data_IF_421771860744
#
_entry.id   IF_421771860744
#
_cell.length_a   1.000
_cell.length_b   1.000
_cell.length_c   1.000
_cell.angle_alpha   90.00
_cell.angle_beta   90.00
_cell.angle_gamma   90.00
#
_symmetry.space_group_name_H-M   'P 1'
#
loop_
_entity.id
_entity.type
_entity.pdbx_description
1 polymer ?
#
# COMPACT_ATOMS: atom_id res chain seq x y z
N UNK A 1 -13.42 4.92 9.28
CA UNK A 1 -13.70 5.75 10.10
C UNK A 1 -13.90 5.89 11.17
N UNK A 2 -14.99 4.79 12.02
CA UNK A 2 -14.78 5.01 13.67
C UNK A 2 -13.91 4.60 14.37
N UNK A 3 -13.41 3.22 13.95
CA UNK A 3 -12.11 2.90 14.47
C UNK A 3 -10.94 3.36 14.44
N UNK A 4 -10.90 4.13 13.23
CA UNK A 4 -9.88 5.27 12.95
C UNK A 4 -9.32 6.28 14.02
N UNK A 5 -10.82 7.28 14.74
CA UNK A 5 -11.14 8.02 15.56
C UNK A 5 -10.90 7.59 16.63
N UNK A 6 -11.42 6.61 17.31
CA UNK A 6 -11.36 5.69 18.73
C UNK A 6 -10.02 5.10 18.84
N UNK A 7 -8.88 4.70 17.85
CA UNK A 7 -8.03 4.25 17.64
C UNK A 7 -7.27 5.07 18.64
N UNK A 8 -7.43 6.15 17.87
CA UNK A 8 -6.14 8.20 17.35
C UNK A 8 -6.54 8.46 18.97
N UNK A 9 -7.71 8.22 19.59
CA UNK A 9 -7.76 8.87 21.21
C UNK A 9 -7.28 8.32 21.83
N UNK A 10 -6.88 6.87 21.97
CA UNK A 10 -5.90 5.70 22.70
C UNK A 10 -4.82 6.11 22.32
N UNK A 11 -3.98 6.89 21.70
CA UNK A 11 -2.71 7.15 21.31
C UNK A 11 -2.33 6.27 20.31
N UNK A 12 -3.15 5.26 19.97
CA UNK A 12 -2.59 4.68 18.28
C UNK A 12 -2.46 4.98 17.28
N UNK A 13 -1.63 4.55 16.66
CA UNK A 13 -1.29 5.20 15.38
C UNK A 13 -2.19 4.21 14.25
N UNK A 14 -3.10 4.89 13.61
CA UNK A 14 -4.09 4.47 12.73
C UNK A 14 -3.26 5.44 11.20
N UNK A 15 -3.17 3.69 10.46
CA UNK A 15 -2.66 4.42 9.01
C UNK A 15 -3.37 3.94 7.73
N UNK A 16 -3.42 5.04 6.94
CA UNK A 16 -3.53 4.24 5.36
C UNK A 16 -2.70 3.45 4.51
N UNK A 17 -2.48 2.45 4.97
CA UNK A 17 -1.71 1.30 4.63
C UNK A 17 -1.90 0.43 4.14
N UNK A 18 -1.34 -0.26 3.48
CA UNK A 18 -0.90 -2.27 2.85
C UNK A 18 -0.11 -2.00 4.06
N UNK A 19 -0.49 -3.48 4.41
CA UNK A 19 1.08 -4.55 5.22
C UNK A 19 1.25 -6.21 5.03
N UNK A 20 2.08 -6.31 4.83
CA UNK A 20 2.57 -7.80 4.83
C UNK A 20 3.51 -8.37 5.94
N UNK A 21 3.49 -9.42 5.68
CA UNK A 21 4.67 -9.95 6.77
C UNK A 21 5.91 -11.15 5.84
N UNK A 22 6.71 -11.57 6.57
CA UNK A 22 7.38 -12.79 5.88
C UNK A 22 6.39 -14.06 6.11
N UNK A 23 6.76 -15.06 5.34
CA UNK A 23 6.19 -16.48 5.81
C UNK A 23 7.40 -17.36 6.61
N UNK A 24 6.87 -16.47 8.08
CA UNK A 24 7.47 -16.96 9.12
C UNK A 24 6.72 -18.04 9.94
N UNK A 25 7.02 -18.41 11.30
CA UNK A 25 6.40 -18.81 11.98
C UNK A 25 5.13 -18.91 12.73
N UNK A 26 3.96 -19.38 12.53
CA UNK A 26 2.93 -18.73 12.61
C UNK A 26 2.35 -18.37 14.41
N UNK A 27 3.67 -19.30 14.82
CA UNK A 27 3.25 -19.59 16.09
C UNK A 27 3.87 -17.82 17.10
N UNK A 28 4.87 -17.49 16.38
CA UNK A 28 5.30 -16.61 16.87
C UNK A 28 5.32 -14.98 16.14
N UNK A 29 4.83 -13.71 16.43
CA UNK A 29 4.75 -12.23 15.81
C UNK A 29 5.95 -11.60 16.50
N UNK A 30 6.13 -12.10 16.84
CA UNK A 30 8.05 -11.57 17.37
C UNK A 30 9.09 -11.64 16.55
N UNK A 31 8.87 -12.58 15.39
CA UNK A 31 9.64 -13.11 14.64
C UNK A 31 9.64 -12.87 13.10
N UNK A 32 7.84 -11.68 12.94
CA UNK A 32 8.06 -10.92 11.29
C UNK A 32 8.63 -10.24 11.27
N UNK A 33 8.97 -10.44 10.26
CA UNK A 33 9.42 -9.24 9.07
C UNK A 33 8.36 -8.57 8.67
N UNK A 34 7.85 -7.35 9.12
CA UNK A 34 6.69 -6.98 8.89
C UNK A 34 6.94 -5.45 7.75
N UNK A 35 6.35 -5.62 6.87
CA UNK A 35 6.22 -3.92 6.00
C UNK A 35 5.11 -3.19 6.05
N UNK A 36 5.00 -2.08 6.72
CA UNK A 36 4.22 -1.05 6.09
C UNK A 36 4.23 -0.27 4.62
N UNK A 37 3.09 -0.40 3.88
CA UNK A 37 3.49 0.52 2.34
C UNK A 37 2.21 1.61 2.80
N UNK A 38 2.81 2.90 2.81
CA UNK A 38 1.89 4.08 2.59
C UNK A 38 2.14 4.39 0.74
N UNK A 39 1.08 4.99 0.69
CA UNK A 39 0.69 5.78 -0.49
C UNK A 39 -0.62 6.23 -1.36
N UNK A 40 -0.96 7.12 -2.39
CA UNK A 40 -1.90 7.36 -2.98
C UNK A 40 -2.37 6.27 -3.68
N UNK A 41 -4.02 5.95 -4.13
CA UNK A 41 -4.33 5.45 -5.40
C UNK A 41 -3.20 5.13 -6.68
N UNK A 42 -2.76 4.69 -7.31
CA UNK A 42 -2.09 4.18 -8.37
C UNK A 42 -0.69 4.46 -8.19
N UNK A 43 -0.39 4.12 -6.46
CA UNK A 43 1.56 4.23 -6.77
C UNK A 43 1.59 2.90 -6.44
N UNK A 44 1.01 1.79 -6.44
CA UNK A 44 1.02 0.56 -6.09
C UNK A 44 1.13 -0.01 -4.76
N UNK A 45 0.39 0.53 -3.91
CA UNK A 45 0.37 0.03 -2.66
C UNK A 45 -0.36 -1.55 -2.84
N UNK A 46 -1.22 -1.81 -3.86
CA UNK A 46 -1.99 -3.10 -3.16
C UNK A 46 -1.36 -3.89 -4.00
N UNK A 47 -0.82 -3.76 -5.12
CA UNK A 47 0.37 -4.76 -6.11
C UNK A 47 1.01 -4.76 -5.54
N UNK A 48 1.97 -4.13 -4.18
CA UNK A 48 3.39 -4.03 -3.77
C UNK A 48 3.22 -5.21 -2.97
N UNK A 49 2.15 -4.80 -1.83
CA UNK A 49 1.92 -5.56 -0.75
C UNK A 49 1.57 -7.25 -1.29
N UNK A 50 0.87 -7.17 -1.99
CA UNK A 50 0.17 -8.81 -2.34
C UNK A 50 1.44 -9.18 -3.12
N UNK A 51 2.47 -9.65 -2.64
CA UNK A 51 3.81 -10.49 -2.59
C UNK A 51 3.09 -11.93 -2.71
N UNK A 52 3.19 -13.11 -3.67
CA UNK A 52 3.29 -14.09 -3.27
C UNK A 52 4.48 -15.06 -2.75
N UNK A 53 5.67 -14.47 -2.50
CA UNK A 53 6.56 -14.63 -1.40
C UNK A 53 6.25 -14.33 0.01
N UNK A 54 4.94 -13.32 0.49
CA UNK A 54 4.69 -12.46 1.35
C UNK A 54 3.63 -13.19 1.86
N UNK A 55 2.89 -12.71 3.77
CA UNK A 55 1.84 -12.99 3.82
C UNK A 55 1.12 -11.71 3.99
N UNK A 56 -0.18 -11.36 3.14
CA UNK A 56 -0.59 -10.20 3.04
C UNK A 56 -1.66 -10.20 4.56
N UNK A 57 -1.24 -9.13 4.90
CA UNK A 57 -1.99 -8.86 6.46
C UNK A 57 -3.21 -7.59 6.54
N UNK A 58 -3.22 -6.89 5.33
CA UNK A 58 -4.06 -5.85 5.27
C UNK A 58 -3.82 -5.27 3.75
N UNK A 59 -5.06 -4.66 3.15
CA UNK A 59 -4.69 -4.06 1.80
C UNK A 59 -4.82 -2.84 2.04
N UNK A 60 -5.44 -1.70 3.30
CA UNK A 60 -5.90 -0.36 3.03
C UNK A 60 -5.71 -0.11 3.82
N UNK A 61 -6.00 -0.21 4.99
CA UNK A 61 -6.37 0.12 6.96
C UNK A 61 -5.48 -0.31 7.95
N UNK A 62 -4.77 0.39 8.54
CA UNK A 62 -4.46 -0.66 9.83
C UNK A 62 -3.84 0.02 10.98
N UNK A 63 -3.93 -0.35 12.14
CA UNK A 63 -3.07 0.48 13.19
C UNK A 63 -2.65 -0.23 14.00
N UNK A 64 -1.20 0.48 14.19
CA UNK A 64 0.10 0.51 15.07
C UNK A 64 -0.10 0.35 16.36
N UNK A 65 -0.11 -0.64 17.25
CA UNK A 65 -0.69 -0.68 18.47
C UNK A 65 0.95 -1.04 19.43
N UNK A 66 1.29 -1.04 20.59
CA UNK A 66 2.13 -1.41 21.51
C UNK A 66 2.94 -2.61 21.23
N UNK A 67 1.69 -3.44 20.70
CA UNK A 67 1.80 -4.95 20.46
C UNK A 67 1.96 -5.28 18.83
N UNK A 68 2.57 -4.25 17.82
CA UNK A 68 2.24 -4.97 16.37
C UNK A 68 1.83 -4.02 15.83
N UNK A 69 1.26 -4.46 14.16
CA UNK A 69 -0.14 -3.72 13.52
C UNK A 69 -1.32 -5.18 13.99
N UNK A 70 -2.56 -4.35 13.08
CA UNK A 70 -3.37 -4.95 12.87
C UNK A 70 -4.36 -4.37 11.93
N UNK A 71 -4.88 -5.24 10.94
CA UNK A 71 -5.91 -4.85 10.06
C UNK A 71 -7.19 -4.54 10.65
N UNK A 72 -7.84 -3.19 10.09
CA UNK A 72 -8.95 -2.98 10.62
C UNK A 72 -10.27 -2.83 9.00
N UNK A 73 -9.85 -3.38 8.45
CA UNK A 73 -10.42 -3.73 6.68
C UNK A 73 -10.18 -5.29 6.45
N UNK A 74 -11.29 -6.07 6.13
CA UNK A 74 -11.60 -7.63 5.55
C UNK A 74 -11.54 -7.41 4.23
N UNK A 75 -10.82 -6.31 3.24
CA UNK A 75 -11.60 -6.66 1.66
C UNK A 75 -10.04 -5.87 0.89
N UNK A 76 -10.15 -6.33 0.04
CA UNK A 76 -9.58 -5.72 -0.85
C UNK A 76 -10.14 -4.60 -1.99
N UNK A 77 -9.31 -3.47 -2.08
CA UNK A 77 -10.13 -2.73 -3.33
C UNK A 77 -9.08 -2.02 -4.90
N UNK A 78 -8.95 -3.31 -5.70
CA UNK A 78 -7.55 -3.16 -6.64
C UNK A 78 -8.15 -2.72 -7.71
N UNK A 79 -6.93 -1.47 -8.37
CA UNK A 79 -7.64 -1.42 -9.67
C UNK A 79 -7.59 -2.64 -10.89
N UNK A 80 -9.12 -2.48 -12.00
CA UNK A 80 -8.30 -3.48 -12.24
C UNK A 80 -7.81 -3.39 -14.20
N UNK A 81 -7.52 -1.91 -14.32
CA UNK A 81 -7.57 -1.52 -16.08
C UNK A 81 -5.79 -2.40 -16.44
N UNK A 82 -5.96 -2.98 -17.48
CA UNK A 82 -4.96 -3.69 -17.48
C UNK A 82 -3.97 -4.83 -16.73
N UNK A 83 -5.17 -5.36 -16.32
CA UNK A 83 -4.58 -6.47 -14.82
C UNK A 83 -4.65 -7.69 -16.07
N UNK A 84 -3.42 -8.61 -15.52
CA UNK A 84 -3.01 -9.55 -15.91
C UNK A 84 -2.35 -10.45 -15.17
N UNK A 85 -2.63 -11.95 -15.37
CA UNK A 85 -2.44 -12.65 -14.30
C UNK A 85 -0.90 -13.36 -14.36
N UNK A 86 -0.21 -13.07 -15.42
CA UNK A 86 1.53 -12.83 -15.69
C UNK A 86 1.89 -11.75 -14.50
N UNK A 87 1.42 -10.48 -14.21
CA UNK A 87 1.56 -9.35 -14.02
C UNK A 87 1.33 -9.24 -12.21
N UNK A 88 0.46 -10.06 -12.12
CA UNK A 88 -0.45 -9.70 -10.84
C UNK A 88 -1.37 -10.95 -10.39
N UNK A 89 -0.86 -12.08 -10.28
CA UNK A 89 -1.27 -13.41 -10.07
C UNK A 89 -2.42 -13.19 -9.02
N UNK A 90 -2.03 -13.37 -8.06
CA UNK A 90 -2.67 -12.87 -6.95
C UNK A 90 -4.41 -12.51 -7.18
N UNK A 91 -3.93 -11.29 -7.30
CA UNK A 91 -5.24 -9.81 -7.40
C UNK A 91 -5.94 -10.51 -8.71
N UNK A 92 -5.43 -10.81 -9.84
CA UNK A 92 -5.96 -11.66 -11.15
C UNK A 92 -7.21 -12.89 -10.94
N UNK A 93 -6.19 -13.87 -9.80
CA UNK A 93 -7.08 -14.92 -9.65
C UNK A 93 -8.60 -14.47 -8.33
N UNK A 94 -8.08 -13.26 -7.63
CA UNK A 94 -8.79 -13.03 -6.38
C UNK A 94 -10.16 -12.14 -7.23
N UNK A 95 -10.67 -12.05 -8.56
CA UNK A 95 -11.10 -11.52 -9.52
C UNK A 95 -12.37 -12.46 -9.29
N UNK A 96 -13.41 -13.33 -9.02
CA UNK A 96 -14.17 -14.42 -9.40
C UNK A 96 -15.68 -13.79 -8.80
N UNK A 97 -16.31 -14.96 -8.82
CA UNK A 97 -17.65 -15.14 -8.39
C UNK A 97 -17.64 -14.79 -6.93
N UNK A 98 -18.33 -13.48 -6.41
CA UNK A 98 -18.67 -13.07 -5.39
C UNK A 98 -17.36 -11.65 -5.39
N UNK A 99 -16.83 -11.37 -6.13
CA UNK A 99 -16.31 -9.94 -6.33
C UNK A 99 -17.48 -8.94 -7.08
N UNK A 100 -16.73 -7.54 -6.32
CA UNK A 100 -18.19 -6.79 -7.12
C UNK A 100 -17.07 -6.20 -7.98
N UNK A 101 -17.40 -5.72 -9.25
CA UNK A 101 -16.85 -4.88 -10.43
C UNK A 101 -17.34 -3.76 -10.46
N UNK A 102 -16.10 -2.83 -10.49
CA UNK A 102 -17.06 -0.89 -10.41
C UNK A 102 -16.36 -0.35 -12.14
N UNK A 103 -17.14 -0.02 -12.98
CA UNK A 103 -16.77 0.57 -14.30
C UNK A 103 -16.16 -0.70 -14.99
N UNK A 104 -15.96 -2.14 -14.84
CA UNK A 104 -15.30 -2.83 -15.73
C UNK A 104 -16.00 -3.17 -16.95
N UNK A 105 -16.09 -3.54 -17.73
CA UNK A 105 -17.10 -3.97 -19.05
C UNK A 105 -16.79 -5.74 -18.78
N UNK A 106 -18.07 -6.27 -18.99
CA UNK A 106 -18.14 -7.88 -18.75
C UNK A 106 -19.37 -7.60 -20.53
N UNK A 107 -18.19 -8.84 -21.27
CA UNK A 107 -18.61 -9.58 -22.01
C UNK A 107 -18.97 -10.92 -22.24
N UNK A 108 -20.17 -11.19 -23.12
CA UNK A 108 -20.40 -12.65 -23.17
C UNK A 108 -21.43 -13.27 -22.15
N UNK A 109 -21.77 -14.48 -22.48
CA UNK A 109 -23.13 -15.02 -21.17
C UNK A 109 -22.06 -15.85 -20.29
N UNK A 110 -21.10 -15.58 -20.50
CA UNK A 110 -20.00 -16.16 -19.10
C UNK A 110 -19.75 -15.20 -17.71
N UNK A 111 -20.00 -13.62 -18.41
CA UNK A 111 -19.99 -12.31 -17.57
C UNK A 111 -18.32 -12.33 -17.79
N UNK A 112 -17.77 -12.52 -18.71
CA UNK A 112 -16.37 -12.25 -18.48
C UNK A 112 -15.58 -10.86 -18.31
N UNK A 113 -14.69 -10.61 -17.63
CA UNK A 113 -14.11 -9.36 -17.19
C UNK A 113 -13.69 -9.17 -18.51
N UNK A 114 -13.86 -7.48 -18.89
CA UNK A 114 -12.70 -7.44 -19.86
C UNK A 114 -11.47 -6.31 -19.47
N UNK A 115 -10.62 -6.50 -18.96
CA UNK A 115 -9.55 -5.66 -17.98
C UNK A 115 -9.04 -4.42 -18.98
N UNK A 116 -9.14 -4.67 -20.59
CA UNK A 116 -8.24 -3.80 -21.30
C UNK A 116 -9.17 -2.82 -22.14
N UNK A 117 -10.52 -3.22 -21.54
CA UNK A 117 -11.73 -2.11 -21.97
C UNK A 117 -12.20 -0.92 -21.17
N UNK A 118 -11.20 0.51 -21.23
CA UNK A 118 -11.61 1.88 -20.86
C UNK A 118 -12.55 2.44 -21.21
N UNK A 119 -13.67 1.82 -22.59
CA UNK A 119 -14.46 2.56 -23.06
C UNK A 119 -15.61 3.24 -21.76
N UNK A 120 -15.80 2.97 -20.75
CA UNK A 120 -16.71 3.52 -19.81
C UNK A 120 -15.23 4.66 -19.16
N UNK A 121 -14.50 4.20 -18.50
CA UNK A 121 -13.22 5.14 -17.63
C UNK A 121 -12.25 4.39 -17.78
N UNK A 122 -11.19 4.67 -17.29
CA UNK A 122 -10.08 4.11 -17.22
C UNK A 122 -9.60 4.05 -15.23
N UNK A 123 -11.02 4.33 -14.74
CA UNK A 123 -10.67 4.36 -13.40
C UNK A 123 -11.69 2.59 -12.77
N UNK A 124 -11.41 1.85 -13.44
CA UNK A 124 -11.73 0.11 -13.23
C UNK A 124 -10.98 0.02 -12.05
N UNK A 125 -11.52 -0.37 -11.17
CA UNK A 125 -11.96 -1.57 -9.93
C UNK A 125 -12.45 -2.96 -9.39
N UNK A 126 -11.60 -3.27 -8.75
CA UNK A 126 -12.54 -4.85 -8.00
C UNK A 126 -12.60 -4.39 -6.55
N UNK A 127 -13.34 -4.72 -6.17
CA UNK A 127 -13.72 -5.44 -4.48
C UNK A 127 -13.66 -6.70 -4.11
N UNK A 128 -12.79 -6.96 -3.60
CA UNK A 128 -13.00 -8.82 -3.06
C UNK A 128 -12.90 -8.85 -0.97
N UNK A 129 -13.34 -9.62 -1.08
CA UNK A 129 -12.66 -9.99 0.43
C UNK A 129 -11.60 -10.26 0.08
N UNK A 130 -10.58 -9.86 1.46
CA UNK A 130 -9.32 -10.28 1.61
C UNK A 130 -8.71 -11.94 1.71
N UNK A 131 -9.87 -12.93 1.67
CA UNK A 131 -9.77 -14.09 1.88
C UNK A 131 -9.29 -14.94 0.63
N UNK A 132 -10.00 -14.56 -0.66
CA UNK A 132 -9.57 -14.74 -1.81
C UNK A 132 -7.78 -14.12 -2.00
N UNK A 133 -7.40 -13.59 -1.69
CA UNK A 133 -5.99 -13.62 -1.28
C UNK A 133 -4.86 -14.74 -0.99
N UNK A 134 -4.56 -15.88 -1.95
CA UNK A 134 -3.70 -17.00 -1.39
C UNK A 134 -2.69 -16.91 -0.28
N UNK A 135 -2.23 -15.92 0.14
CA UNK A 135 -1.37 -16.00 0.83
C UNK A 135 -1.84 -14.61 1.72
N UNK A 136 -3.21 -14.82 2.35
CA UNK A 136 -3.56 -13.46 3.24
C UNK A 136 -3.55 -13.96 5.02
N UNK A 137 -3.53 -13.12 5.80
CA UNK A 137 -3.71 -13.87 7.16
C UNK A 137 -5.06 -13.14 7.39
N UNK A 138 -5.94 -14.08 6.41
CA UNK A 138 -7.61 -13.91 7.33
C UNK A 138 -7.74 -14.81 7.94
N UNK A 139 -7.36 -15.83 8.69
CA UNK A 139 -7.63 -17.05 9.17
C UNK A 139 -6.50 -17.80 10.21
N UNK A 140 -7.10 -18.19 11.24
CA UNK A 140 -6.22 -18.68 12.46
C UNK A 140 -5.91 -17.81 13.50
N UNK A 141 -5.77 -18.25 14.39
CA UNK A 141 -5.38 -17.27 15.91
C UNK A 141 -4.25 -15.84 14.99
N UNK A 142 -3.73 -15.60 14.60
CA UNK A 142 -2.84 -14.51 14.21
C UNK A 142 -3.86 -13.57 12.81
N UNK A 143 -4.99 -14.03 12.89
CA UNK A 143 -5.74 -13.58 11.61
C UNK A 143 -5.43 -11.69 11.74
N UNK A 144 -5.00 -11.48 10.42
CA UNK A 144 -5.06 -9.58 10.42
C UNK A 144 -3.80 -9.22 11.27
N UNK A 145 -3.12 -9.88 12.16
CA UNK A 145 -2.12 -9.33 12.90
C UNK A 145 -0.78 -9.18 12.31
N UNK A 146 0.22 -8.81 12.62
CA UNK A 146 1.36 -8.49 12.53
C UNK A 146 2.43 -7.68 13.79
N UNK A 147 3.61 -8.60 13.94
CA UNK A 147 4.58 -7.77 14.53
C UNK A 147 4.68 -6.18 14.46
N UNK A 148 5.63 -5.77 15.33
CA UNK A 148 6.03 -4.34 14.68
C UNK A 148 6.68 -4.36 13.66
N UNK A 149 6.61 -3.11 13.09
CA UNK A 149 7.45 -3.05 11.97
C UNK A 149 8.47 -3.15 11.28
N UNK A 150 9.37 -3.76 11.00
CA UNK A 150 10.75 -3.52 10.21
C UNK A 150 11.20 -2.99 9.28
N UNK A 151 9.93 -2.09 8.21
CA UNK A 151 10.26 -1.50 7.54
C UNK A 151 9.10 -0.79 7.11
N UNK A 152 9.19 0.42 7.24
CA UNK A 152 8.46 1.03 6.36
C UNK A 152 8.46 1.48 5.14
N UNK A 153 7.37 1.79 4.22
CA UNK A 153 7.62 2.40 2.12
C UNK A 153 6.83 3.69 2.20
N UNK A 154 7.05 4.44 2.30
CA UNK A 154 6.32 5.31 1.64
C UNK A 154 6.58 5.47 0.23
N UNK A 155 5.41 4.72 -1.03
CA UNK A 155 5.20 4.77 -2.37
C UNK A 155 4.86 6.33 -3.01
N UNK A 156 6.00 6.97 -3.42
CA UNK A 156 5.53 8.14 -4.62
C UNK A 156 5.21 7.95 -5.88
N UNK A 157 4.47 8.59 -6.57
CA UNK A 157 4.96 8.50 -7.77
C UNK A 157 5.09 9.96 -8.50
N UNK A 158 6.28 10.25 -8.44
CA UNK A 158 7.12 11.33 -9.03
C UNK A 158 6.90 11.66 -10.42
N UNK A 159 5.46 12.47 -10.93
CA UNK A 159 5.73 12.78 -12.34
C UNK A 159 6.49 13.85 -13.33
N UNK A 160 7.29 14.61 -12.34
CA UNK A 160 8.49 15.28 -12.39
C UNK A 160 10.15 14.62 -12.79
N UNK A 161 10.21 13.39 -11.85
CA UNK A 161 11.37 12.66 -11.98
C UNK A 161 12.64 13.59 -10.77
N UNK A 162 12.05 14.11 -10.43
CA UNK A 162 13.40 14.60 -9.32
C UNK A 162 13.48 14.23 -8.31
N UNK A 163 12.97 12.80 -7.49
CA UNK A 163 13.15 12.19 -6.96
C UNK A 163 14.03 10.86 -7.33
N UNK A 164 15.15 10.19 -6.40
CA UNK A 164 15.42 8.95 -6.54
C UNK A 164 14.95 7.95 -6.54
N UNK A 165 15.07 6.84 -7.35
CA UNK A 165 14.26 5.57 -7.47
C UNK A 165 14.03 4.90 -5.85
N UNK A 166 14.70 5.22 -4.74
CA UNK A 166 14.79 4.79 -3.66
C UNK A 166 15.73 5.52 -2.82
N UNK A 167 15.44 5.21 -1.23
CA UNK A 167 16.06 6.32 -0.63
C UNK A 167 15.48 5.92 0.62
N UNK A 168 16.48 6.17 1.69
CA UNK A 168 16.51 6.02 3.13
C UNK A 168 16.43 7.31 3.52
N UNK A 169 15.34 7.49 4.67
CA UNK A 169 14.85 8.46 5.32
C UNK A 169 15.30 8.93 6.51
N UNK A 170 15.98 9.80 7.56
CA UNK A 170 15.88 10.28 8.45
C UNK A 170 15.01 9.75 9.13
N UNK A 171 14.50 9.71 10.39
CA UNK A 171 13.56 9.89 11.23
C UNK A 171 12.56 11.43 11.23
N UNK A 172 13.28 12.86 10.89
CA UNK A 172 12.85 13.91 10.32
C UNK A 172 12.28 13.99 9.28
N UNK A 173 12.99 13.82 8.29
CA UNK A 173 12.48 13.54 6.96
C UNK A 173 11.26 12.70 6.45
N UNK A 174 11.37 11.57 7.21
CA UNK A 174 9.98 10.32 7.02
C UNK A 174 8.78 11.49 7.40
N UNK A 175 9.09 11.79 8.90
CA UNK A 175 7.68 12.70 9.21
C UNK A 175 7.41 14.00 8.40
N UNK A 176 8.05 14.94 7.71
CA UNK A 176 8.23 15.84 6.70
C UNK A 176 7.43 14.60 5.57
N UNK A 177 8.26 14.05 4.83
CA UNK A 177 7.38 13.23 3.89
C UNK A 177 6.07 12.82 4.34
N UNK A 178 5.65 11.93 5.22
CA UNK A 178 4.02 11.84 5.72
C UNK A 178 3.44 12.56 5.95
N UNK A 179 3.65 13.85 6.48
CA UNK A 179 2.96 15.02 6.76
C UNK A 179 2.55 15.49 5.19
N UNK A 180 3.51 15.69 4.36
CA UNK A 180 3.29 16.50 2.86
C UNK A 180 2.27 15.50 2.26
N UNK A 181 2.82 13.70 2.34
CA UNK A 181 2.20 13.40 1.34
C UNK A 181 2.58 13.44 0.07
N UNK A 182 3.50 13.64 -0.31
CA UNK A 182 3.24 14.12 -1.91
C UNK A 182 3.54 13.03 -2.87
N UNK A 183 3.34 13.25 -3.68
CA UNK A 183 2.79 11.91 -5.32
C UNK A 183 1.98 12.74 -6.30
N UNK A 184 2.13 12.45 -7.30
CA UNK A 184 0.88 12.67 -8.49
C UNK A 184 -0.15 11.75 -8.47
N UNK A 185 -1.42 12.55 -8.67
CA UNK A 185 -2.26 11.82 -9.25
C UNK A 185 -2.27 11.28 -10.70
N UNK A 186 -2.55 9.92 -10.91
CA UNK A 186 -2.24 9.38 -12.26
C UNK A 186 -3.27 9.34 -13.25
N UNK A 187 -2.75 9.41 -14.48
CA UNK A 187 -3.98 9.63 -15.42
C UNK A 187 -5.23 8.32 -15.21
N UNK A 188 -6.58 8.52 -15.33
CA UNK A 188 -7.62 7.44 -14.76
C UNK A 188 -7.62 6.85 -13.27
N UNK A 189 -7.19 7.65 -12.29
CA UNK A 189 -6.96 7.59 -10.67
C UNK A 189 -8.77 8.01 -10.60
N UNK A 190 -8.74 9.31 -10.89
CA UNK A 190 -10.01 9.82 -10.96
C UNK A 190 -10.58 10.58 -11.92
N UNK A 191 -12.14 11.40 -11.65
CA UNK A 191 -12.48 11.53 -12.70
C UNK A 191 -11.88 13.08 -13.23
N UNK A 192 -11.85 13.22 -15.03
CA UNK A 192 -10.98 14.33 -15.34
C UNK A 192 -9.76 14.57 -14.85
N UNK A 193 -8.89 13.46 -14.68
CA UNK A 193 -7.58 13.44 -14.64
C UNK A 193 -6.96 12.49 -15.77
N UNK A 194 -6.56 13.28 -17.13
CA UNK A 194 -5.95 12.58 -18.28
C UNK A 194 -4.54 12.70 -18.12
N UNK A 195 -4.08 13.39 -17.47
CA UNK A 195 -2.40 13.04 -17.46
C UNK A 195 -2.02 13.21 -15.80
N UNK A 196 -0.59 13.13 -15.86
CA UNK A 196 -0.47 13.29 -14.26
C UNK A 196 -0.43 14.61 -13.13
N UNK A 197 -0.91 14.65 -12.29
CA UNK A 197 -0.65 16.10 -11.49
C UNK A 197 -0.16 15.86 -10.28
N UNK A 198 0.81 16.50 -10.06
CA UNK A 198 1.76 16.67 -8.82
C UNK A 198 0.35 17.00 -7.44
N UNK A 199 -0.02 16.29 -6.39
CA UNK A 199 -0.68 16.41 -5.36
C UNK A 199 0.07 16.09 -4.35
N UNK A 200 -0.69 16.45 -2.90
CA UNK A 200 -0.24 16.20 -1.45
C UNK A 200 -1.82 15.38 -1.14
N UNK A 201 -1.63 14.91 -0.20
CA UNK A 201 -2.56 14.15 0.78
C UNK A 201 -1.76 14.19 2.18
N UNK A 202 -1.91 14.82 3.06
CA UNK A 202 -1.18 14.51 4.66
C UNK A 202 -1.55 13.12 4.68
N UNK A 203 -0.30 12.68 5.29
CA UNK A 203 -0.29 10.87 6.12
C UNK A 203 -0.18 10.25 5.23
N UNK A 204 -0.37 10.61 3.78
CA UNK A 204 -0.89 10.11 2.44
C UNK A 204 -2.65 9.76 2.26
N UNK A 205 -3.29 10.31 3.15
CA UNK A 205 -4.54 9.28 3.76
C UNK A 205 -5.59 10.60 4.19
N UNK A 206 -5.18 11.68 3.64
CA UNK A 206 -5.99 13.06 3.93
C UNK A 206 -7.69 13.21 4.14
N UNK A 207 -8.38 12.74 3.25
CA UNK A 207 -9.48 12.07 3.18
C UNK A 207 -9.70 11.36 4.40
N UNK A 208 -9.39 10.69 4.93
CA UNK A 208 -9.68 9.54 5.79
C UNK A 208 -9.51 9.89 7.23
N UNK A 209 -8.60 11.17 7.45
CA UNK A 209 -7.51 12.15 8.50
C UNK A 209 -9.25 12.12 9.22
N UNK A 210 -9.15 12.29 10.78
CA UNK A 210 -10.55 12.77 11.80
C UNK A 210 -10.01 13.61 12.85
N UNK A 211 -8.02 13.81 12.90
CA UNK A 211 -7.20 14.20 13.99
C UNK A 211 -6.50 14.81 13.15
N UNK A 212 -5.99 16.21 13.46
CA UNK A 212 -5.01 17.43 12.37
C UNK A 212 -3.82 16.03 12.56
N UNK A 213 -3.49 16.42 11.04
CA UNK A 213 -2.17 15.53 10.65
C UNK A 213 -1.30 15.69 11.62
N UNK A 214 -0.84 16.54 12.72
CA UNK A 214 0.76 16.71 12.99
C UNK A 214 0.34 16.04 14.14
N UNK A 215 -0.69 15.38 14.73
CA UNK A 215 -0.93 14.56 15.77
C UNK A 215 -0.59 13.15 15.21
N UNK A 216 -1.13 12.52 13.70
CA UNK A 216 -0.46 11.36 13.28
C UNK A 216 1.18 11.43 13.20
N UNK A 217 1.64 12.45 13.06
CA UNK A 217 3.19 12.46 12.26
C UNK A 217 3.96 12.05 13.74
N UNK A 218 3.23 13.11 14.59
CA UNK A 218 3.73 12.99 16.26
C UNK A 218 4.05 11.45 16.61
N UNK A 219 2.68 10.52 16.04
CA UNK A 219 2.49 9.29 16.79
C UNK A 219 3.76 8.21 15.84
N UNK A 220 3.89 8.76 14.91
CA UNK A 220 4.64 8.11 13.61
C UNK A 220 5.92 8.15 14.30
N UNK A 221 6.70 9.16 14.59
CA UNK A 221 7.85 9.84 14.95
C UNK A 221 8.15 8.77 16.29
N UNK A 222 7.27 8.48 17.12
CA UNK A 222 7.44 8.12 18.51
C UNK A 222 7.69 6.64 17.76
N UNK A 223 6.44 6.05 16.92
CA UNK A 223 6.94 4.75 17.03
C UNK A 223 7.82 4.18 16.09
N UNK A 224 8.27 4.99 15.09
CA UNK A 224 9.89 4.72 14.31
C UNK A 224 10.93 4.96 14.83
N UNK A 225 11.12 5.40 16.39
CA UNK A 225 12.10 6.04 17.05
C UNK A 225 11.76 5.08 18.02
N UNK A 226 10.91 4.40 18.87
CA UNK A 226 11.17 3.85 19.49
C UNK A 226 11.53 2.28 19.13
N UNK A 227 11.16 1.80 17.63
CA UNK A 227 11.27 0.29 17.66
C UNK A 227 11.89 0.35 16.84
N UNK A 228 13.43 1.23 16.11
CA UNK A 228 14.40 1.63 15.63
C UNK A 228 14.05 1.66 13.58
N UNK A 229 12.56 1.75 13.33
CA UNK A 229 12.29 1.17 11.92
C UNK A 229 12.48 2.06 10.51
N UNK A 230 13.22 1.34 9.84
CA UNK A 230 13.65 2.26 8.74
C UNK A 230 12.39 2.31 8.04
N UNK A 231 12.94 3.75 7.13
CA UNK A 231 11.49 4.45 6.65
C UNK A 231 12.13 4.31 5.26
N UNK A 232 11.33 4.01 3.64
CA UNK A 232 12.11 4.16 2.97
C UNK A 232 10.81 4.71 1.95
N UNK A 233 11.86 5.73 0.85
CA UNK A 233 10.81 6.52 -0.05
C UNK A 233 11.17 5.32 -1.59
N UNK A 234 10.25 5.55 -1.76
CA UNK A 234 10.23 4.78 -3.14
C UNK A 234 9.61 5.01 -3.99
N UNK A 235 9.89 6.15 -5.17
CA UNK A 235 9.68 6.53 -6.33
C UNK A 235 8.83 5.14 -7.29
N UNK A 236 7.51 5.52 -7.71
CA UNK A 236 6.79 4.47 -8.82
C UNK A 236 6.13 5.05 -9.67
N UNK A 237 6.90 6.31 -9.74
CA UNK A 237 6.83 7.37 -11.14
C UNK A 237 8.05 7.48 -12.25
N UNK A 238 7.91 8.32 -12.90
CA UNK A 238 9.36 8.83 -13.74
C UNK A 238 10.35 8.80 -12.71
N UNK A 239 11.78 8.93 -13.62
CA UNK A 239 12.90 9.38 -12.98
C UNK A 239 13.64 9.74 -13.89
N UNK A 240 14.54 10.91 -13.74
CA UNK A 240 15.40 11.58 -14.77
C UNK A 240 16.88 10.85 -15.15
N UNK A 241 17.02 9.49 -14.43
CA UNK A 241 18.35 8.30 -14.16
C UNK A 241 17.73 7.65 -15.59
N UNK A 242 16.66 7.82 -15.51
CA UNK A 242 16.15 6.57 -16.46
C UNK A 242 16.14 7.02 -18.02
N UNK A 243 15.98 8.31 -18.28
CA UNK A 243 15.96 9.11 -19.50
C UNK A 243 14.03 9.36 -19.49
N UNK A 244 13.74 9.62 -18.42
CA UNK A 244 12.53 10.46 -18.21
C UNK A 244 11.28 9.38 -18.42
N UNK A 245 11.08 7.78 -18.41
CA UNK A 245 10.68 6.87 -18.35
C UNK A 245 9.84 6.41 -17.34
N UNK A 246 8.79 5.81 -17.24
CA UNK A 246 8.13 5.71 -15.95
C UNK A 246 8.99 3.99 -15.28
N UNK A 247 9.36 4.05 -14.34
CA UNK A 247 10.16 2.75 -13.25
C UNK A 247 8.97 1.75 -13.67
N UNK A 248 9.28 0.55 -14.54
CA UNK A 248 8.67 -0.56 -14.62
C UNK A 248 8.89 -1.41 -13.14
N UNK A 249 7.24 -2.01 -12.90
CA UNK A 249 6.73 -2.79 -11.86
C UNK A 249 8.23 -3.51 -11.74
N UNK A 250 8.52 -4.00 -12.25
CA UNK A 250 9.41 -5.47 -12.04
C UNK A 250 10.96 -4.42 -11.00
N UNK A 251 11.59 -3.84 -11.40
CA UNK A 251 12.30 -2.93 -11.22
C UNK A 251 11.97 -2.00 -9.49
N UNK A 252 10.56 -1.73 -9.01
CA UNK A 252 9.97 -1.58 -8.03
C UNK A 252 9.68 -2.69 -6.98
N UNK A 253 9.64 -3.90 -7.71
CA UNK A 253 9.54 -5.39 -6.62
C UNK A 253 10.95 -5.44 -6.27
N UNK A 254 12.01 -5.21 -7.62
CA UNK A 254 13.14 -5.48 -6.66
C UNK A 254 13.82 -5.03 -5.68
N UNK A 255 13.50 -3.40 -5.27
CA UNK A 255 13.74 -2.52 -4.42
C UNK A 255 12.82 -3.08 -2.93
N UNK A 256 12.09 -3.39 -3.21
CA UNK A 256 10.75 -3.92 -2.24
C UNK A 256 11.34 -5.40 -1.92
N UNK A 257 11.64 -5.92 -2.97
CA UNK A 257 12.84 -7.18 -1.98
C UNK A 257 14.01 -6.90 -1.61
N UNK A 258 14.73 -5.94 -1.85
CA UNK A 258 15.79 -5.50 -1.23
C UNK A 258 15.57 -4.92 0.06
N UNK A 259 14.80 -3.73 0.50
CA UNK A 259 14.11 -3.29 1.63
C UNK A 259 13.48 -4.62 2.72
N UNK A 260 12.73 -5.53 2.24
CA UNK A 260 12.55 -6.55 2.96
C UNK A 260 13.98 -7.40 3.17
N UNK A 261 14.83 -7.62 2.79
CA UNK A 261 16.00 -8.18 3.27
C UNK A 261 16.87 -7.51 3.92
N UNK A 262 16.81 -5.97 4.17
CA UNK A 262 17.54 -5.08 5.04
C UNK A 262 17.40 -5.15 6.02
N UNK A 263 18.74 -5.15 6.91
CA UNK A 263 19.21 -5.38 8.04
C UNK A 263 19.76 -4.03 8.72
N UNK A 264 19.43 -3.23 9.09
CA UNK A 264 20.22 -2.32 10.05
C UNK A 264 20.83 -3.03 10.43
N UNK A 265 22.82 -2.61 10.61
CA UNK A 265 23.51 -2.85 11.68
C UNK A 265 23.33 -2.55 12.77
N UNK A 266 22.69 -2.93 13.97
CA UNK A 266 22.27 -2.77 14.98
C UNK A 266 23.94 -2.10 15.96
#
# INVERSE_FOLDING_TARGET
>A
TWMMYQMTIENKLCLHSSANRNKGSYLDLSTDNVTLFFGMSGTGKTTLSSDPERILIGDDEHVWTDRGVFNIEGGCYAKCIDLKECHEPDIFRAVRYGSVLENVVVKGLENTPEFSDDSITKNTRCSYPLSYIPNSACSGEFAGLGGHPNQIVFLTCDAQGLLPPISLLSPNDAVDFFLAGYTSKMAGTEMGVTEPVTTFSACFGEPFLIWHPEKYGSLLKEKITRHNTPVWLVNTGWSKWNGGVRIPLRYTRQMIKFINNYTSDK
#
